data_IF_115511920516
#
_entry.id   IF_115511920516
#
_cell.length_a   1.000
_cell.length_b   1.000
_cell.length_c   1.000
_cell.angle_alpha   90.00
_cell.angle_beta   90.00
_cell.angle_gamma   90.00
#
_symmetry.space_group_name_H-M   'P 1'
#
loop_
_entity.id
_entity.type
_entity.pdbx_description
1 polymer ?
#
# COMPACT_ATOMS: atom_id res chain seq x y z
N UNK A 1 -4.99 10.45 -28.89
CA UNK A 1 -5.25 10.38 -27.84
C UNK A 1 -5.39 11.40 -26.66
N UNK A 2 -6.49 12.02 -26.71
CA UNK A 2 -6.45 13.84 -25.96
C UNK A 2 -6.20 13.29 -24.80
N UNK A 3 -4.79 13.96 -23.99
CA UNK A 3 -4.25 14.05 -22.92
C UNK A 3 -5.47 14.66 -22.01
N UNK A 4 -5.52 14.34 -20.49
CA UNK A 4 -6.36 15.55 -19.66
C UNK A 4 -6.37 16.51 -19.77
N UNK A 5 -8.08 17.34 -20.00
CA UNK A 5 -7.58 18.83 -20.18
C UNK A 5 -7.49 19.25 -19.21
N UNK A 6 -7.00 18.87 -17.59
CA UNK A 6 -6.49 19.96 -16.61
C UNK A 6 -5.18 19.13 -16.14
N UNK A 7 -4.54 20.12 -15.64
CA UNK A 7 -2.95 19.69 -14.94
C UNK A 7 -3.07 18.75 -13.42
N UNK A 8 -2.29 17.81 -13.66
CA UNK A 8 -2.03 16.73 -12.44
C UNK A 8 -1.27 17.22 -11.37
N UNK A 9 -1.81 17.42 -10.27
CA UNK A 9 -1.34 17.81 -8.69
C UNK A 9 -1.46 16.76 -8.04
N UNK A 10 -0.16 15.82 -8.71
CA UNK A 10 -0.41 14.87 -7.37
C UNK A 10 0.95 14.63 -5.87
N UNK A 11 0.05 13.60 -5.40
CA UNK A 11 0.78 13.23 -4.16
C UNK A 11 1.27 12.25 -3.63
N UNK A 12 2.61 11.73 -3.57
CA UNK A 12 2.64 10.00 -3.24
C UNK A 12 2.27 9.77 -2.01
N UNK A 13 1.47 8.77 -1.40
CA UNK A 13 1.01 8.68 0.02
C UNK A 13 1.57 6.97 0.33
N UNK A 14 2.94 7.10 0.96
CA UNK A 14 3.96 6.28 0.94
C UNK A 14 3.49 5.34 2.29
N UNK A 15 3.33 3.77 1.93
CA UNK A 15 3.16 2.84 2.85
C UNK A 15 4.45 2.24 3.63
N UNK A 16 5.28 1.83 2.93
CA UNK A 16 6.69 1.15 3.41
C UNK A 16 6.78 2.10 4.82
N UNK A 17 6.75 1.81 5.92
CA UNK A 17 7.28 1.81 7.21
C UNK A 17 6.84 2.88 7.42
N UNK A 18 5.23 2.91 7.25
CA UNK A 18 4.17 3.99 7.95
C UNK A 18 4.99 5.00 7.48
N UNK A 19 5.69 5.48 6.52
CA UNK A 19 6.12 7.11 6.54
C UNK A 19 4.84 7.97 6.13
N UNK A 20 4.02 7.93 5.52
CA UNK A 20 3.13 8.83 5.26
C UNK A 20 1.39 8.01 6.18
N UNK A 21 1.56 7.06 5.93
CA UNK A 21 0.41 5.86 6.41
C UNK A 21 0.41 4.81 6.51
N UNK A 22 0.27 3.89 7.39
CA UNK A 22 -0.63 4.36 8.55
C UNK A 22 0.22 4.21 9.41
N UNK A 23 0.31 4.89 10.85
CA UNK A 23 0.65 5.26 11.75
C UNK A 23 -0.11 4.00 12.78
N UNK A 24 -1.51 3.86 13.16
CA UNK A 24 -2.20 2.50 13.61
C UNK A 24 -2.15 1.75 13.07
N UNK A 25 -1.84 0.88 14.30
CA UNK A 25 -2.08 -0.39 13.54
C UNK A 25 -3.61 -1.03 13.87
N UNK A 26 -4.47 -1.41 12.72
CA UNK A 26 -5.81 -2.14 12.54
C UNK A 26 -5.47 -3.62 13.62
N UNK A 27 -5.80 -3.42 14.87
CA UNK A 27 -6.12 -4.61 15.66
C UNK A 27 -7.05 -4.99 16.69
N UNK A 28 -7.79 -4.19 16.17
CA UNK A 28 -9.06 -4.20 16.58
C UNK A 28 -10.43 -3.15 16.10
N UNK A 29 -11.63 -3.02 16.15
CA UNK A 29 -12.83 -1.56 15.86
C UNK A 29 -12.11 -0.54 15.80
N UNK A 30 -11.93 -0.39 17.07
CA UNK A 30 -11.33 0.67 17.41
C UNK A 30 -10.37 1.31 16.79
N UNK A 31 -9.05 0.51 16.49
CA UNK A 31 -7.86 0.95 15.76
C UNK A 31 -8.30 0.50 14.28
N UNK A 32 -9.20 0.00 14.02
CA UNK A 32 -9.37 0.13 12.03
C UNK A 32 -10.08 1.63 11.81
N UNK A 33 -11.35 1.93 12.73
CA UNK A 33 -11.50 3.53 12.60
C UNK A 33 -10.58 4.34 12.47
N UNK A 34 -9.61 4.71 13.23
CA UNK A 34 -8.60 5.23 13.78
C UNK A 34 -7.65 5.39 12.54
N UNK A 35 -7.54 4.17 12.16
CA UNK A 35 -6.10 4.04 11.02
C UNK A 35 -6.89 4.50 9.06
N UNK A 36 -8.36 4.29 9.27
CA UNK A 36 -9.47 4.84 8.51
C UNK A 36 -8.82 6.78 8.58
N UNK A 37 -9.73 7.17 9.59
CA UNK A 37 -9.67 8.53 9.95
C UNK A 37 -8.44 9.01 9.46
N UNK A 38 -6.75 8.68 10.01
CA UNK A 38 -5.92 8.51 9.51
C UNK A 38 -5.96 9.51 8.08
N UNK A 39 -6.36 8.16 7.50
CA UNK A 39 -6.13 8.60 5.69
C UNK A 39 -7.45 9.36 5.17
N UNK A 40 -8.27 9.77 5.88
CA UNK A 40 -9.40 10.67 5.44
C UNK A 40 -8.65 12.02 5.35
N UNK A 41 -7.70 12.00 6.87
CA UNK A 41 -7.33 13.25 7.48
C UNK A 41 -6.02 13.87 6.28
N UNK A 42 -5.33 12.35 5.96
CA UNK A 42 -4.58 13.31 4.73
C UNK A 42 -4.71 13.44 3.69
N UNK A 43 -6.44 12.89 3.17
CA UNK A 43 -6.85 13.29 1.33
C UNK A 43 -7.90 14.94 1.81
N UNK A 44 -7.77 14.91 3.00
CA UNK A 44 -8.58 16.24 3.50
C UNK A 44 -7.77 17.52 3.28
N UNK A 45 -5.83 17.37 3.88
CA UNK A 45 -5.29 18.10 3.80
C UNK A 45 -4.68 18.62 2.61
N UNK A 46 -4.72 17.13 1.38
CA UNK A 46 -4.77 17.03 -0.17
C UNK A 46 -5.38 17.76 -0.99
N UNK A 47 -6.91 17.59 -0.27
CA UNK A 47 -7.81 18.46 -1.31
C UNK A 47 -7.54 19.93 -0.71
N UNK A 48 -7.46 20.21 0.23
CA UNK A 48 -7.40 21.85 0.62
C UNK A 48 -6.00 22.25 0.42
N UNK A 49 -5.39 21.57 0.08
CA UNK A 49 -3.44 21.76 -1.01
C UNK A 49 -3.94 21.56 -2.14
N UNK A 50 -5.18 21.62 -2.98
CA UNK A 50 -5.60 21.75 -4.27
C UNK A 50 -4.91 20.38 -4.66
N UNK A 51 -4.57 19.47 -4.29
CA UNK A 51 -3.98 18.26 -4.85
C UNK A 51 -4.94 17.57 -5.84
N UNK A 52 -4.71 17.00 -6.24
CA UNK A 52 -5.96 16.38 -7.88
C UNK A 52 -5.50 14.58 -7.68
N UNK A 53 -4.99 13.84 -7.20
CA UNK A 53 -4.36 12.82 -7.62
C UNK A 53 -3.42 12.16 -6.44
N UNK A 54 -3.77 10.99 -6.02
CA UNK A 54 -3.14 9.96 -4.95
C UNK A 54 -2.08 9.36 -5.48
N UNK A 55 -1.25 9.07 -5.62
CA UNK A 55 0.03 8.03 -5.94
C UNK A 55 0.31 6.77 -4.59
N UNK A 56 -1.23 6.19 -4.39
CA UNK A 56 -1.18 5.27 -3.23
C UNK A 56 -0.22 3.98 -3.22
N UNK A 57 0.70 4.56 -2.70
CA UNK A 57 1.83 2.79 -2.21
C UNK A 57 0.86 1.89 -1.85
N UNK A 58 0.45 0.74 -2.97
CA UNK A 58 -0.42 -0.57 -2.62
C UNK A 58 0.37 -1.77 -2.66
N UNK A 59 1.29 -1.77 -3.33
CA UNK A 59 2.74 -2.56 -3.51
C UNK A 59 4.16 -2.48 -2.85
N UNK A 60 4.32 -3.17 -1.83
CA UNK A 60 5.83 -2.93 -1.45
C UNK A 60 6.89 -3.76 -1.62
N UNK A 61 7.42 -4.91 -0.83
CA UNK A 61 8.83 -5.57 -1.19
C UNK A 61 7.67 -6.79 -1.38
N UNK A 62 6.96 -7.63 -2.30
CA UNK A 62 6.52 -8.81 -1.98
C UNK A 62 4.92 -9.02 -0.89
N UNK A 63 4.57 -7.51 -1.14
CA UNK A 63 3.40 -7.65 0.33
C UNK A 63 2.45 -6.37 -0.53
N UNK A 64 0.98 -6.53 -0.01
CA UNK A 64 0.80 -5.51 -0.71
C UNK A 64 -0.67 -4.99 0.21
N UNK A 65 -1.28 -3.67 0.10
CA UNK A 65 -2.28 -3.13 0.63
C UNK A 65 -3.89 -2.99 0.52
N UNK A 66 -3.90 -4.55 -0.01
CA UNK A 66 -5.26 -4.96 -0.18
C UNK A 66 -5.34 -6.42 -0.19
N UNK A 67 -6.57 -6.89 -0.52
CA UNK A 67 -7.20 -8.52 -0.37
C UNK A 67 -6.25 -9.02 -1.65
N UNK A 68 -5.40 -10.25 -1.56
CA UNK A 68 -4.96 -10.93 -2.51
C UNK A 68 -4.62 -12.39 -2.05
N UNK A 69 -4.89 -13.03 -3.34
CA UNK A 69 -4.42 -14.16 -3.44
C UNK A 69 -3.03 -14.52 -3.92
N UNK A 70 -2.30 -13.94 -4.09
CA UNK A 70 -0.75 -14.01 -4.69
C UNK A 70 -0.11 -13.47 -3.69
N UNK A 71 -0.12 -12.23 -3.20
CA UNK A 71 0.80 -11.74 -2.03
C UNK A 71 -0.12 -11.63 -0.86
N UNK A 72 1.30 -11.72 0.53
CA UNK A 72 0.23 -11.44 1.32
C UNK A 72 -0.16 -10.12 1.54
N UNK A 73 -0.87 -9.99 2.70
CA UNK A 73 -1.15 -7.98 3.39
C UNK A 73 0.43 -7.42 4.28
N UNK A 74 0.00 -6.63 3.76
CA UNK A 74 1.59 -6.18 4.67
C UNK A 74 1.79 -5.95 5.74
N UNK A 75 2.52 -6.57 6.83
CA UNK A 75 2.76 -6.14 8.39
C UNK A 75 2.59 -4.74 8.80
N UNK A 76 2.60 -3.63 7.72
CA UNK A 76 1.95 -2.38 8.34
C UNK A 76 0.66 -2.00 9.01
N UNK A 77 -0.12 -2.75 8.26
CA UNK A 77 -1.57 -2.97 8.67
C UNK A 77 -1.78 -2.97 9.94
N UNK A 78 -1.34 -4.48 10.39
CA UNK A 78 -1.70 -5.15 11.94
C UNK A 78 -0.48 -5.23 12.60
N UNK A 79 0.76 -4.68 12.11
CA UNK A 79 2.29 -5.53 13.25
C UNK A 79 2.66 -7.19 12.67
N UNK A 80 1.38 -7.66 11.89
CA UNK A 80 1.95 -9.23 11.67
C UNK A 80 1.74 -9.39 10.35
N UNK A 81 2.82 -10.11 9.70
CA UNK A 81 2.75 -10.52 7.96
C UNK A 81 1.69 -11.25 7.88
N UNK A 82 1.37 -11.02 6.79
CA UNK A 82 -0.19 -11.73 6.18
C UNK A 82 -1.45 -11.36 7.21
N UNK A 83 -1.45 -10.46 8.20
CA UNK A 83 -2.16 -10.31 8.78
C UNK A 83 -3.54 -9.02 8.06
N UNK A 84 -4.64 -9.56 8.50
CA UNK A 84 -5.60 -8.93 7.74
C UNK A 84 -6.33 -8.32 8.66
N UNK A 85 -6.03 -6.59 7.87
CA UNK A 85 -6.59 -5.45 9.08
C UNK A 85 -8.40 -5.46 9.11
N UNK A 86 -9.01 -6.54 8.48
CA UNK A 86 -10.32 -6.43 8.63
C UNK A 86 -11.22 -5.38 8.23
N UNK A 87 -10.99 -5.04 6.66
CA UNK A 87 -11.29 -4.11 5.70
C UNK A 87 -10.26 -4.69 4.23
N UNK A 88 -10.82 -3.80 3.25
CA UNK A 88 -9.86 -3.34 2.00
C UNK A 88 -9.06 -2.04 2.08
N UNK A 89 -7.90 -2.17 2.48
CA UNK A 89 -6.96 -0.10 2.24
C UNK A 89 -7.24 0.35 0.59
N UNK A 90 -7.08 -0.49 0.00
CA UNK A 90 -7.37 0.22 -1.53
C UNK A 90 -8.50 0.16 -1.71
N UNK A 91 -9.07 -0.44 -1.46
CA UNK A 91 -10.79 0.25 -1.94
C UNK A 91 -11.21 1.36 -1.39
N UNK A 92 -11.14 1.30 -0.14
CA UNK A 92 -11.28 2.49 0.90
C UNK A 92 -10.57 3.83 0.19
N UNK A 93 -9.16 3.99 -0.27
CA UNK A 93 -9.04 4.64 -0.55
C UNK A 93 -9.42 5.34 -1.53
N UNK A 94 -9.51 4.29 -2.96
CA UNK A 94 -10.40 4.74 -3.91
C UNK A 94 -11.82 5.22 -3.28
N UNK A 95 -12.28 4.83 -2.67
CA UNK A 95 -13.43 5.45 -2.93
C UNK A 95 -13.49 6.75 -1.72
N UNK A 96 -12.58 7.25 -0.84
CA UNK A 96 -12.19 8.73 -0.07
C UNK A 96 -11.25 8.94 -0.79
N UNK A 97 -10.96 9.28 -1.95
CA UNK A 97 -10.58 9.92 -2.83
C UNK A 97 -11.64 10.11 -4.25
N UNK A 98 -12.32 9.62 -4.57
CA UNK A 98 -13.42 10.05 -5.54
C UNK A 98 -14.52 10.56 -4.52
N UNK A 99 -14.53 10.45 -2.91
CA UNK A 99 -15.92 11.26 -2.59
C UNK A 99 -15.13 12.75 -2.70
N UNK A 100 -13.83 13.21 -3.03
CA UNK A 100 -13.64 14.88 -2.72
C UNK A 100 -12.92 15.01 -4.68
N UNK A 101 -13.73 13.97 -5.36
CA UNK A 101 -13.76 13.96 -6.71
C UNK A 101 -11.71 14.59 -7.48
N UNK A 102 -10.94 13.30 -5.91
CA UNK A 102 -9.49 12.95 -6.39
C UNK A 102 -9.22 12.02 -7.07
N UNK A 103 -8.65 11.80 -8.11
CA UNK A 103 -8.20 10.15 -8.43
C UNK A 103 -7.38 9.27 -7.40
N UNK A 104 -7.54 8.45 -7.51
CA UNK A 104 -6.41 7.51 -6.93
C UNK A 104 -5.64 6.44 -7.70
N UNK A 105 -4.32 6.04 -7.45
CA UNK A 105 -3.63 5.51 -8.90
C UNK A 105 -2.42 4.88 -7.87
N UNK A 106 -2.40 3.14 -8.08
CA UNK A 106 -2.19 2.24 -7.67
C UNK A 106 -0.55 2.43 -7.70
N UNK A 107 0.01 2.66 -6.44
CA UNK A 107 1.81 2.73 -6.93
C UNK A 107 1.82 1.70 -6.47
N UNK A 108 2.74 0.68 -7.32
CA UNK A 108 3.10 -0.78 -7.52
C UNK A 108 4.64 -0.96 -7.31
N UNK A 109 5.60 -1.15 -6.36
CA UNK A 109 6.90 -1.27 -6.45
C UNK A 109 7.21 -2.70 -7.09
N UNK A 110 7.72 -2.89 -8.57
CA UNK A 110 7.56 -4.03 -8.94
C UNK A 110 8.35 -5.30 -9.37
N UNK A 111 9.82 -4.99 -8.99
CA UNK A 111 10.54 -5.80 -9.45
C UNK A 111 11.06 -6.27 -8.18
N UNK A 112 11.65 -5.23 -6.54
CA UNK A 112 12.28 -5.70 -5.50
C UNK A 112 11.43 -6.29 -4.59
N UNK A 113 12.00 -7.51 -4.06
CA UNK A 113 11.01 -8.49 -3.43
C UNK A 113 11.87 -8.43 -1.76
N UNK A 114 12.71 -7.37 -1.65
CA UNK A 114 13.50 -7.06 -0.40
C UNK A 114 14.49 -8.41 -0.07
N UNK A 115 15.28 -7.57 1.26
CA UNK A 115 16.56 -8.27 1.41
C UNK A 115 16.52 -9.82 2.24
N UNK A 116 17.07 -10.76 2.32
CA UNK A 116 16.95 -12.01 2.42
C UNK A 116 15.79 -12.12 4.10
N UNK A 117 16.00 -11.27 5.01
CA UNK A 117 15.46 -11.15 6.01
C UNK A 117 13.69 -11.00 6.18
N UNK A 118 13.88 -9.70 5.44
CA UNK A 118 12.42 -8.99 4.81
C UNK A 118 11.82 -10.66 4.66
N UNK A 119 12.44 -10.96 3.44
CA UNK A 119 11.62 -12.04 2.60
C UNK A 119 11.30 -13.57 3.38
N UNK A 120 12.16 -13.85 3.63
CA UNK A 120 12.37 -14.80 5.11
C UNK A 120 11.26 -14.67 6.31
N UNK A 121 10.62 -13.61 6.24
CA UNK A 121 9.57 -13.34 7.55
C UNK A 121 8.16 -13.40 6.94
N UNK A 122 7.92 -13.34 5.42
CA UNK A 122 6.84 -13.56 4.66
C UNK A 122 6.94 -15.09 4.59
N UNK A 123 7.92 -16.00 4.78
CA UNK A 123 7.24 -17.69 4.93
C UNK A 123 7.11 -18.19 3.57
N UNK A 124 5.66 -19.12 3.69
CA UNK A 124 5.34 -19.93 2.44
C UNK A 124 4.60 -18.92 1.95
N UNK A 125 4.29 -17.41 2.28
CA UNK A 125 3.93 -16.82 1.56
C UNK A 125 4.06 -15.72 0.60
N UNK A 126 5.57 -15.96 0.50
CA UNK A 126 6.96 -14.84 -0.16
C UNK A 126 6.23 -15.63 -1.63
N UNK A 127 6.18 -14.21 -2.57
CA UNK A 127 6.72 -14.74 -4.23
C UNK A 127 7.20 -16.22 -4.23
N UNK A 128 9.14 -15.48 -3.65
CA UNK A 128 10.25 -16.52 -3.88
C UNK A 128 10.49 -17.71 -3.24
N UNK A 129 8.77 -18.34 -2.56
CA UNK A 129 8.86 -19.58 -2.34
C UNK A 129 7.66 -20.15 -3.20
N UNK A 130 6.80 -18.98 -3.79
CA UNK A 130 5.62 -19.66 -4.57
C UNK A 130 6.05 -19.72 -6.07
N UNK A 131 6.73 -19.16 -5.95
CA UNK A 131 7.17 -18.62 -8.11
C UNK A 131 8.58 -18.67 -7.74
N UNK A 132 9.47 -19.84 -7.34
CA UNK A 132 10.70 -19.27 -7.43
C UNK A 132 11.59 -18.76 -8.86
N UNK A 133 10.88 -19.73 -10.13
CA UNK A 133 11.41 -20.09 -11.61
C UNK A 133 11.31 -18.05 -11.47
N UNK A 134 11.05 -17.20 -11.44
CA UNK A 134 10.97 -15.43 -11.81
C UNK A 134 11.39 -15.02 -10.95
N UNK A 135 12.16 -15.68 -9.88
CA UNK A 135 13.27 -15.06 -8.80
C UNK A 135 14.30 -14.87 -8.80
N UNK A 136 15.30 -13.82 -8.80
CA UNK A 136 16.87 -13.69 -8.55
C UNK A 136 17.12 -13.27 -7.26
N UNK A 137 17.88 -13.59 -6.57
CA UNK A 137 18.80 -13.01 -5.70
C UNK A 137 19.92 -12.71 -6.29
N UNK A 138 20.20 -11.67 -5.58
CA UNK A 138 21.77 -11.15 -5.80
C UNK A 138 21.93 -9.94 -4.65
N UNK A 139 23.30 -9.83 -4.66
CA UNK A 139 23.93 -8.96 -3.78
C UNK A 139 22.87 -8.75 -2.18
N UNK A 140 22.55 -9.80 -1.59
CA UNK A 140 21.92 -10.40 -0.41
C UNK A 140 20.21 -9.70 -0.34
N UNK A 141 19.99 -8.78 -1.93
CA UNK A 141 18.44 -8.42 -2.09
C UNK A 141 17.58 -9.67 -2.84
N UNK A 142 16.82 -9.66 -2.58
CA UNK A 142 16.04 -10.60 -3.82
C UNK A 142 15.21 -9.91 -4.83
N UNK A 143 14.89 -10.23 -6.13
CA UNK A 143 14.22 -9.28 -7.39
C UNK A 143 12.99 -10.41 -7.62
#
# INVERSE_FOLDING_TARGET
>A
MAQPKFEVRAAWLTTVYGLDWPRTKATNPQTIRLQKEELVDILDKLKTANFNTVLFQTRTRGDVLYPSAIEPFNSILTGKVGGNPGYDPLAFAIEECHKRGMECHAWMVSIPLGNKKHVASLGNQSVTKKTKDICVSYKNEYF
#
